data_IF_991297115915
#
_entry.id   IF_991297115915
#
_cell.length_a   1.000
_cell.length_b   1.000
_cell.length_c   1.000
_cell.angle_alpha   90.00
_cell.angle_beta   90.00
_cell.angle_gamma   90.00
#
_symmetry.space_group_name_H-M   'P 1'
#
loop_
_entity.id
_entity.type
_entity.pdbx_description
1 polymer ?
#
# COMPACT_ATOMS: atom_id res chain seq x y z
N UNK A 1 15.49 12.80 -12.76
CA UNK A 1 14.62 11.64 -13.08
C UNK A 1 15.49 10.45 -13.34
N UNK A 2 15.89 10.06 -14.05
CA UNK A 2 16.81 8.85 -14.35
C UNK A 2 17.69 8.09 -13.42
N UNK A 3 18.79 9.06 -13.04
CA UNK A 3 19.36 9.13 -11.50
C UNK A 3 19.05 8.60 -10.60
N UNK A 4 18.10 9.17 -10.37
CA UNK A 4 16.82 9.39 -8.91
C UNK A 4 16.25 8.08 -9.00
N UNK A 5 15.82 7.65 -10.15
CA UNK A 5 15.22 6.07 -10.36
C UNK A 5 15.68 5.37 -10.03
N UNK A 6 17.32 5.54 -10.54
CA UNK A 6 17.95 4.10 -10.77
C UNK A 6 18.85 4.02 -9.40
N UNK A 7 18.49 5.03 -8.32
CA UNK A 7 19.39 5.21 -6.78
C UNK A 7 17.71 4.68 -6.17
N UNK A 8 16.89 4.69 -6.49
CA UNK A 8 15.82 4.26 -5.77
C UNK A 8 16.08 2.69 -5.91
N UNK A 9 15.93 2.53 -7.04
CA UNK A 9 16.20 0.79 -7.46
C UNK A 9 17.24 -0.43 -6.53
N UNK A 10 18.20 0.45 -6.92
CA UNK A 10 19.31 0.17 -6.65
C UNK A 10 19.17 -0.09 -4.69
N UNK A 11 18.70 0.99 -3.75
CA UNK A 11 18.48 0.74 -2.77
C UNK A 11 17.38 -0.41 -2.51
N UNK A 12 16.41 -0.49 -2.89
CA UNK A 12 15.31 -1.51 -2.65
C UNK A 12 15.88 -3.09 -3.05
N UNK A 13 16.79 -2.91 -3.83
CA UNK A 13 17.31 -4.31 -4.53
C UNK A 13 18.43 -4.19 -3.16
N UNK A 14 19.37 -3.50 -2.37
CA UNK A 14 19.99 -3.36 -1.31
C UNK A 14 19.12 -3.66 -0.48
N UNK A 15 17.54 -2.91 -0.30
CA UNK A 15 17.01 -3.93 1.26
C UNK A 15 17.02 -5.56 0.96
N UNK A 16 16.28 -6.12 -0.26
CA UNK A 16 16.43 -7.08 -0.42
C UNK A 16 17.25 -7.71 -0.16
N UNK A 17 18.47 -7.07 -0.29
CA UNK A 17 19.98 -8.24 0.05
C UNK A 17 20.54 -8.07 1.64
N UNK A 18 19.95 -7.01 2.01
CA UNK A 18 19.82 -7.00 3.88
C UNK A 18 18.61 -7.57 4.29
N UNK A 19 17.78 -7.90 3.65
CA UNK A 19 16.56 -8.68 4.20
C UNK A 19 16.79 -10.31 5.21
N UNK A 20 17.68 -11.29 4.18
CA UNK A 20 18.28 -12.43 5.17
C UNK A 20 19.08 -12.03 6.31
N UNK A 21 19.90 -10.92 5.79
CA UNK A 21 21.02 -10.43 6.76
C UNK A 21 20.42 -10.50 8.51
N UNK A 22 19.65 -9.16 8.16
CA UNK A 22 18.76 -9.03 9.48
C UNK A 22 18.34 -9.92 10.14
N UNK A 23 16.90 -11.28 8.63
CA UNK A 23 16.41 -11.73 9.58
C UNK A 23 17.38 -13.31 10.36
N UNK A 24 19.10 -13.09 10.14
CA UNK A 24 19.64 -13.86 10.84
C UNK A 24 19.58 -13.86 12.12
N UNK A 25 19.90 -12.43 13.05
CA UNK A 25 20.33 -11.86 13.54
C UNK A 25 19.80 -12.56 14.89
N UNK A 26 20.00 -13.32 15.54
CA UNK A 26 19.54 -14.09 16.95
C UNK A 26 18.62 -13.48 18.09
N UNK A 27 19.37 -11.94 18.09
CA UNK A 27 18.63 -11.45 19.30
C UNK A 27 17.46 -9.93 18.60
N UNK A 28 16.57 -10.76 19.73
CA UNK A 28 15.10 -9.84 19.14
C UNK A 28 15.73 -8.28 18.91
N UNK A 29 16.21 -7.36 19.86
CA UNK A 29 16.28 -6.40 20.00
C UNK A 29 17.70 -6.01 18.63
N UNK A 30 18.82 -6.60 19.05
CA UNK A 30 19.76 -6.26 17.78
C UNK A 30 19.00 -6.21 16.09
N UNK A 31 18.33 -7.14 16.20
CA UNK A 31 17.28 -7.22 14.12
C UNK A 31 16.86 -6.19 14.32
N UNK A 32 15.67 -6.18 15.37
CA UNK A 32 14.70 -4.63 15.72
C UNK A 32 16.15 -3.56 15.09
N UNK A 33 16.63 -3.38 15.90
CA UNK A 33 17.67 -1.96 15.93
C UNK A 33 17.74 -1.61 14.31
N UNK A 34 18.98 -2.87 14.41
CA UNK A 34 19.48 -3.20 12.92
C UNK A 34 18.31 -3.45 11.97
N UNK A 35 17.38 -3.14 11.77
CA UNK A 35 16.27 -3.42 10.95
C UNK A 35 15.69 -1.82 10.53
N UNK A 36 15.90 -0.92 11.78
CA UNK A 36 15.75 0.64 12.00
C UNK A 36 16.44 1.45 11.47
N UNK A 37 17.95 1.12 12.27
CA UNK A 37 19.09 1.90 11.75
C UNK A 37 19.57 1.81 10.16
N UNK A 38 18.72 0.51 9.18
CA UNK A 38 19.41 0.21 7.99
C UNK A 38 18.60 1.23 7.38
N UNK A 39 16.66 0.94 7.42
CA UNK A 39 15.49 2.11 7.04
C UNK A 39 15.76 3.20 7.30
N UNK A 40 16.29 3.76 8.53
CA UNK A 40 16.83 5.33 8.43
C UNK A 40 17.82 5.48 7.68
N UNK A 41 18.68 4.91 7.33
CA UNK A 41 19.59 5.53 6.45
C UNK A 41 19.31 5.39 5.23
N UNK A 42 18.49 4.25 4.54
CA UNK A 42 17.96 4.25 3.34
C UNK A 42 16.90 5.66 3.16
N UNK A 43 16.17 5.20 4.25
CA UNK A 43 15.62 7.00 4.35
C UNK A 43 16.03 8.59 4.30
N UNK A 44 16.97 8.36 4.94
CA UNK A 44 18.10 9.82 4.56
C UNK A 44 18.52 9.66 3.63
N UNK A 45 19.04 8.59 2.48
CA UNK A 45 19.73 8.75 1.22
C UNK A 45 18.64 9.30 0.83
N UNK A 46 17.65 8.99 0.29
CA UNK A 46 16.59 8.94 -0.51
C UNK A 46 15.80 10.59 -0.34
N UNK A 47 15.53 10.94 1.31
CA UNK A 47 15.13 12.29 1.54
C UNK A 47 16.44 13.54 1.98
N UNK A 48 17.36 13.36 2.57
CA UNK A 48 18.78 14.04 2.64
C UNK A 48 17.64 14.86 3.90
N UNK A 49 17.45 16.05 4.26
CA UNK A 49 16.95 17.13 5.73
C UNK A 49 15.56 17.09 5.41
N UNK A 50 14.93 16.53 4.29
CA UNK A 50 13.53 16.10 4.56
C UNK A 50 12.94 14.97 5.23
N UNK A 51 13.96 14.17 5.97
CA UNK A 51 13.41 13.27 6.58
C UNK A 51 13.06 13.89 8.12
N UNK A 52 13.36 15.13 8.20
CA UNK A 52 12.86 15.51 9.64
C UNK A 52 11.23 15.47 9.54
N UNK A 53 10.68 15.89 8.26
CA UNK A 53 9.49 15.37 8.38
C UNK A 53 9.04 14.11 9.22
N UNK A 54 9.29 13.08 8.33
CA UNK A 54 8.99 11.73 8.86
C UNK A 54 9.55 11.76 10.38
N UNK A 55 10.68 11.78 10.82
CA UNK A 55 10.83 12.24 11.75
C UNK A 55 9.64 12.83 12.75
N UNK A 56 9.86 13.40 12.47
CA UNK A 56 8.59 14.63 13.64
C UNK A 56 7.26 14.05 13.40
N UNK A 57 6.43 13.13 12.26
CA UNK A 57 5.16 12.53 12.56
C UNK A 57 5.25 11.61 13.36
N UNK A 58 6.62 10.98 13.48
CA UNK A 58 6.77 9.99 14.47
C UNK A 58 6.85 9.94 15.54
N UNK A 59 7.35 11.12 16.15
CA UNK A 59 7.33 11.54 17.43
C UNK A 59 6.46 12.11 18.01
N UNK A 60 5.73 12.82 17.50
CA UNK A 60 4.58 13.56 17.52
C UNK A 60 3.51 12.70 18.16
N UNK A 61 3.20 11.75 16.75
CA UNK A 61 2.38 10.40 16.93
C UNK A 61 2.82 9.31 18.17
N UNK A 62 4.19 9.00 18.35
CA UNK A 62 4.23 8.34 19.69
C UNK A 62 4.11 9.28 20.95
N UNK A 63 4.09 10.17 20.82
CA UNK A 63 3.17 11.25 21.93
C UNK A 63 1.67 10.89 21.82
N UNK A 64 1.71 11.26 21.03
CA UNK A 64 -0.39 11.14 20.75
C UNK A 64 -0.63 9.40 21.45
N UNK A 65 -0.13 8.43 20.94
CA UNK A 65 -0.72 7.51 21.25
C UNK A 65 -0.36 7.45 22.82
N UNK A 66 0.81 7.78 23.58
CA UNK A 66 1.50 7.81 25.14
C UNK A 66 0.28 8.30 25.80
N UNK A 67 0.21 9.68 25.82
CA UNK A 67 -0.69 10.46 26.34
C UNK A 67 -2.39 10.70 26.02
N UNK A 68 -2.78 10.69 24.90
CA UNK A 68 -4.04 10.34 24.59
C UNK A 68 -4.76 9.12 23.99
N UNK A 69 -4.40 8.03 25.01
CA UNK A 69 -5.15 6.72 24.83
C UNK A 69 -6.11 6.20 24.29
N UNK A 70 -7.61 7.24 25.00
CA UNK A 70 -9.30 6.35 24.17
C UNK A 70 -9.42 7.46 22.84
N UNK A 71 -8.81 8.57 22.58
CA UNK A 71 -8.90 9.12 21.60
C UNK A 71 -7.58 9.42 20.36
N UNK A 72 -6.62 8.69 20.88
CA UNK A 72 -5.79 8.75 19.98
C UNK A 72 -5.58 8.48 18.08
N UNK A 73 -6.33 7.40 18.05
CA UNK A 73 -6.54 6.89 16.34
C UNK A 73 -7.59 8.32 16.09
N UNK A 74 -8.23 9.23 16.72
CA UNK A 74 -8.76 10.65 15.90
C UNK A 74 -7.59 11.66 15.90
N UNK A 75 -6.93 12.06 16.75
CA UNK A 75 -6.08 12.89 17.03
C UNK A 75 -5.02 12.49 15.99
N UNK A 76 -4.40 11.22 16.08
CA UNK A 76 -3.75 10.76 15.26
C UNK A 76 -3.74 10.97 13.66
N UNK A 77 -4.95 10.68 13.19
CA UNK A 77 -6.12 11.06 12.11
C UNK A 77 -5.98 12.23 11.55
N UNK A 78 -5.86 13.01 12.03
CA UNK A 78 -6.37 14.53 12.06
C UNK A 78 -4.61 15.27 12.12
N UNK A 79 -3.83 14.99 13.24
CA UNK A 79 -2.62 15.16 12.69
C UNK A 79 -1.43 15.00 11.92
N UNK A 80 -1.27 13.26 11.61
CA UNK A 80 -0.94 13.20 9.98
C UNK A 80 -1.32 13.32 8.96
N UNK A 81 -2.40 13.21 8.48
CA UNK A 81 -3.48 13.88 7.64
C UNK A 81 -3.09 15.35 7.36
N UNK A 82 -3.16 15.99 8.05
CA UNK A 82 -2.98 17.26 8.36
C UNK A 82 -1.30 17.61 8.16
N UNK A 83 -0.34 16.80 8.82
CA UNK A 83 0.88 17.16 8.50
C UNK A 83 1.09 16.75 7.07
N UNK A 84 0.79 15.78 6.34
CA UNK A 84 1.09 15.09 4.91
C UNK A 84 0.04 16.55 4.34
N UNK A 85 -0.70 16.78 4.51
CA UNK A 85 -1.10 17.95 3.57
C UNK A 85 0.09 19.73 3.64
N UNK A 86 0.22 20.27 4.75
CA UNK A 86 1.46 20.82 4.91
C UNK A 86 3.03 20.54 4.21
N UNK A 87 3.21 19.14 4.45
CA UNK A 87 4.15 18.32 4.00
C UNK A 87 4.08 18.82 2.25
N UNK A 88 2.68 18.54 1.53
CA UNK A 88 3.06 18.98 0.09
C UNK A 88 2.22 20.26 0.00
N UNK A 89 2.54 20.85 0.58
CA UNK A 89 2.08 22.53 0.77
C UNK A 89 3.42 23.40 0.93
N UNK A 90 4.34 22.96 1.35
CA UNK A 90 5.83 23.69 1.72
C UNK A 90 6.07 24.96 1.33
N UNK A 91 6.27 24.93 -0.33
CA UNK A 91 6.16 26.39 -0.62
C UNK A 91 5.02 27.08 -0.20
N UNK A 92 4.02 27.01 -0.20
CA UNK A 92 3.09 28.22 0.29
C UNK A 92 3.62 28.75 1.68
N UNK A 93 4.44 28.15 2.33
CA UNK A 93 5.18 28.42 3.52
C UNK A 93 6.23 28.92 3.92
N UNK A 94 7.06 28.92 2.17
CA UNK A 94 8.37 29.55 2.17
C UNK A 94 9.27 28.65 1.95
N UNK A 95 8.95 27.05 2.62
CA UNK A 95 9.90 25.84 2.85
C UNK A 95 10.29 25.65 1.20
N UNK A 96 11.33 24.61 1.30
CA UNK A 96 11.85 23.79 -0.07
C UNK A 96 10.72 22.29 -0.16
N UNK A 97 10.26 22.05 -1.43
CA UNK A 97 9.92 21.56 -1.78
C UNK A 97 10.45 19.72 -1.66
N UNK A 98 9.52 19.11 -0.81
CA UNK A 98 10.19 17.77 -0.48
C UNK A 98 10.48 16.64 -1.41
N UNK A 99 11.57 16.02 -1.84
CA UNK A 99 11.73 14.96 -2.78
C UNK A 99 10.32 14.16 -3.19
N UNK A 100 10.24 13.59 -4.22
CA UNK A 100 8.89 12.64 -4.82
C UNK A 100 9.08 11.50 -3.81
N UNK A 101 10.42 10.79 -3.63
CA UNK A 101 10.60 9.71 -3.11
C UNK A 101 10.52 9.84 -1.72
N UNK A 102 10.87 10.93 -0.87
CA UNK A 102 10.42 11.26 0.24
C UNK A 102 8.72 11.54 0.65
N UNK A 103 7.85 11.66 -0.26
CA UNK A 103 6.59 12.23 -0.28
C UNK A 103 6.28 10.23 -0.56
N UNK A 104 6.72 9.80 -1.01
CA UNK A 104 6.21 8.57 -0.66
C UNK A 104 6.50 7.60 0.74
N UNK A 105 7.62 8.21 1.18
CA UNK A 105 7.53 7.61 2.36
C UNK A 105 6.91 8.14 3.48
N UNK A 106 6.78 9.26 3.46
CA UNK A 106 5.76 10.08 4.08
C UNK A 106 4.09 9.44 3.71
N UNK A 107 3.71 9.28 2.51
CA UNK A 107 2.70 8.69 2.32
C UNK A 107 2.47 7.44 3.19
N UNK A 108 3.32 5.92 3.41
CA UNK A 108 3.03 4.97 4.15
C UNK A 108 3.12 5.44 5.48
N UNK A 109 4.15 6.60 5.96
CA UNK A 109 4.00 6.50 7.25
C UNK A 109 2.67 7.47 7.81
N UNK A 110 2.49 7.89 7.23
CA UNK A 110 0.59 8.30 7.36
C UNK A 110 -0.19 7.07 7.87
N UNK A 111 -0.32 6.07 6.86
CA UNK A 111 -0.96 4.80 6.82
C UNK A 111 -0.58 4.16 8.31
N UNK A 112 1.05 4.24 8.49
CA UNK A 112 1.54 3.30 9.55
C UNK A 112 0.83 3.96 10.69
N UNK A 113 1.36 5.35 10.98
CA UNK A 113 0.97 5.86 12.76
C UNK A 113 -0.49 5.83 13.12
N UNK A 114 -1.07 6.32 11.63
CA UNK A 114 -2.83 6.21 12.13
C UNK A 114 -3.41 4.86 12.19
N UNK A 115 -2.84 3.98 11.38
CA UNK A 115 -3.23 2.57 11.76
C UNK A 115 -3.17 2.09 12.80
N UNK A 116 -1.60 2.36 13.78
CA UNK A 116 -1.03 1.72 14.92
C UNK A 116 -2.35 2.40 16.04
N UNK A 117 -2.36 4.01 15.93
CA UNK A 117 -3.31 4.43 16.70
C UNK A 117 -4.97 3.92 16.47
N UNK A 118 -5.43 3.63 15.43
CA UNK A 118 -6.67 2.40 15.45
C UNK A 118 -6.49 1.25 16.14
N UNK A 119 -5.39 0.92 15.70
CA UNK A 119 -4.94 -0.82 16.37
C UNK A 119 -4.86 -1.18 17.86
N UNK A 120 -4.12 0.06 18.42
CA UNK A 120 -4.63 0.52 19.78
C UNK A 120 -5.83 1.05 20.39
N UNK A 121 -6.56 1.69 19.62
CA UNK A 121 -8.27 1.88 20.09
C UNK A 121 -9.55 0.81 20.01
N UNK A 122 -9.12 -0.40 18.85
CA UNK A 122 -9.97 -1.33 18.67
C UNK A 122 -10.19 -2.14 19.71
N UNK A 123 -8.33 -2.99 20.80
CA UNK A 123 -8.76 -3.14 22.15
C UNK A 123 -9.52 -2.73 22.66
N UNK A 124 -9.49 -1.68 23.07
CA UNK A 124 -10.14 -0.75 24.25
C UNK A 124 -11.39 -0.63 23.91
N UNK A 125 -11.92 -0.60 22.66
CA UNK A 125 -13.61 -0.99 22.65
C UNK A 125 -13.70 -2.82 22.76
N UNK A 126 -13.22 -3.65 22.52
CA UNK A 126 -13.06 -4.98 22.20
C UNK A 126 -13.13 -5.44 23.87
N UNK A 127 -12.21 -4.84 24.79
CA UNK A 127 -11.99 -5.27 26.28
C UNK A 127 -13.65 -4.56 27.19
N UNK A 128 -14.39 -3.86 26.61
CA UNK A 128 -15.35 -3.61 26.96
C UNK A 128 -16.58 -4.08 26.83
N UNK A 129 -16.51 -4.74 25.24
CA UNK A 129 -17.61 -5.65 24.92
C UNK A 129 -17.34 -7.22 25.36
N UNK A 130 -17.74 -7.79 26.52
CA UNK A 130 -17.33 -9.03 26.42
C UNK A 130 -18.43 -9.95 26.30
N UNK A 131 -18.69 -9.95 24.64
CA UNK A 131 -19.65 -11.16 24.09
C UNK A 131 -19.05 -11.83 22.90
N UNK A 132 -18.02 -11.60 22.67
CA UNK A 132 -17.31 -12.50 21.49
C UNK A 132 -17.01 -13.98 22.18
N UNK A 133 -17.01 -15.04 21.40
CA UNK A 133 -16.87 -16.01 21.08
C UNK A 133 -15.35 -16.46 21.45
N UNK A 134 -14.96 -15.51 20.52
CA UNK A 134 -13.31 -15.65 20.22
C UNK A 134 -12.56 -14.63 21.25
N UNK A 135 -12.89 -13.61 21.84
CA UNK A 135 -12.71 -12.47 22.54
C UNK A 135 -11.23 -12.86 23.06
N UNK A 136 -10.76 -13.98 23.51
CA UNK A 136 -9.80 -14.09 24.14
C UNK A 136 -8.25 -14.53 22.72
N UNK A 137 -8.91 -15.45 21.55
CA UNK A 137 -7.76 -15.19 20.44
C UNK A 137 -7.63 -13.95 19.91
N UNK A 138 -8.69 -13.17 20.05
CA UNK A 138 -8.43 -11.88 19.48
C UNK A 138 -7.55 -10.87 20.26
N UNK A 139 -8.27 -11.21 21.64
CA UNK A 139 -6.72 -11.02 22.63
C UNK A 139 -5.65 -11.32 22.15
N UNK A 140 -5.08 -12.48 22.09
CA UNK A 140 -3.68 -13.05 21.98
C UNK A 140 -3.07 -12.56 20.51
N UNK A 141 -3.98 -12.19 19.65
CA UNK A 141 -3.22 -12.59 18.07
C UNK A 141 -3.53 -10.61 17.34
N UNK A 142 -4.39 -10.17 18.24
CA UNK A 142 -4.31 -8.85 17.75
C UNK A 142 -4.07 -7.70 18.70
N UNK A 143 -3.87 -8.07 19.93
CA UNK A 143 -3.52 -7.22 21.19
C UNK A 143 -2.11 -6.84 21.16
N UNK A 144 -2.03 -5.21 20.98
CA UNK A 144 -0.94 -5.11 21.30
C UNK A 144 -0.61 -3.48 21.89
N UNK A 145 0.89 -3.31 22.47
CA UNK A 145 1.05 -2.45 24.04
C UNK A 145 2.10 -1.68 23.33
N UNK A 146 2.80 -1.11 22.00
CA UNK A 146 4.04 -0.59 21.95
C UNK A 146 4.16 0.38 22.62
N UNK A 147 5.86 0.93 23.15
CA UNK A 147 6.31 1.54 23.79
C UNK A 147 6.86 2.62 22.62
N UNK A 148 7.47 3.75 23.53
CA UNK A 148 7.49 4.79 22.77
C UNK A 148 8.24 4.82 21.50
N UNK A 149 9.62 3.73 21.84
CA UNK A 149 10.32 3.46 21.08
C UNK A 149 10.07 2.34 19.79
N UNK A 150 9.15 1.92 20.52
CA UNK A 150 8.71 0.87 19.16
C UNK A 150 8.10 1.50 18.23
N UNK A 151 7.36 2.77 18.18
CA UNK A 151 6.52 3.53 17.28
C UNK A 151 7.49 3.91 16.30
N UNK A 152 8.72 4.19 16.55
CA UNK A 152 10.20 4.52 15.60
C UNK A 152 10.85 2.95 14.94
N UNK A 153 10.51 2.31 15.29
CA UNK A 153 10.95 0.86 15.10
C UNK A 153 10.17 0.08 14.17
N UNK A 154 8.97 0.72 14.29
CA UNK A 154 7.87 0.17 13.50
C UNK A 154 8.16 1.14 11.88
N UNK A 155 7.95 2.75 12.62
CA UNK A 155 8.29 3.27 11.55
C UNK A 155 9.14 3.79 10.42
N UNK A 156 10.54 3.75 10.82
CA UNK A 156 11.51 3.45 10.20
C UNK A 156 12.23 1.86 10.39
N UNK A 157 11.45 1.03 9.98
CA UNK A 157 11.56 -0.46 9.81
C UNK A 157 12.09 -0.42 7.98
N UNK A 158 13.28 -1.23 7.87
CA UNK A 158 13.70 -1.13 6.60
C UNK A 158 12.54 -1.73 4.98
N UNK A 159 11.35 -2.50 6.01
CA UNK A 159 10.70 -3.55 4.77
C UNK A 159 9.50 -2.10 4.71
N UNK A 160 9.60 -2.02 4.00
CA UNK A 160 8.34 -0.91 3.75
C UNK A 160 8.69 0.68 3.87
N UNK A 161 9.51 1.31 4.45
CA UNK A 161 9.57 2.39 4.42
C UNK A 161 9.81 3.52 2.99
N UNK A 162 10.27 2.43 1.98
CA UNK A 162 10.30 3.63 0.51
C UNK A 162 8.82 3.57 0.04
N UNK A 163 8.06 2.21 -0.30
CA UNK A 163 7.33 1.85 -1.43
C UNK A 163 5.96 1.16 -0.44
N UNK A 164 6.18 0.87 0.75
CA UNK A 164 5.55 0.00 1.43
C UNK A 164 5.85 -1.71 0.93
N UNK A 165 4.87 -2.55 0.88
CA UNK A 165 3.10 -2.32 1.56
C UNK A 165 3.18 -1.63 2.74
N UNK A 166 1.81 -1.26 2.87
CA UNK A 166 1.34 -1.19 4.28
C UNK A 166 0.95 -2.56 4.61
N UNK A 167 1.29 -2.64 5.68
CA UNK A 167 1.51 -3.76 7.28
C UNK A 167 0.65 -2.99 8.55
N UNK A 168 0.14 -4.22 9.41
CA UNK A 168 -0.11 -3.23 10.36
C UNK A 168 1.05 -3.45 11.83
N UNK A 169 0.93 -2.77 12.67
CA UNK A 169 1.84 -2.78 14.16
C UNK A 169 1.90 -4.04 14.29
N UNK A 170 1.09 -4.82 14.80
CA UNK A 170 0.80 -6.27 14.96
C UNK A 170 1.50 -6.94 14.11
N UNK A 171 1.88 -7.36 12.47
CA UNK A 171 2.29 -7.47 11.33
C UNK A 171 3.66 -8.00 11.83
N UNK A 172 4.26 -6.30 12.03
CA UNK A 172 5.28 -6.05 12.19
C UNK A 172 6.33 -6.76 13.64
N UNK A 173 5.38 -6.78 14.36
CA UNK A 173 5.63 -7.30 16.00
C UNK A 173 5.69 -8.99 16.01
N UNK A 174 4.88 -9.80 15.31
CA UNK A 174 4.59 -11.21 14.95
C UNK A 174 5.63 -11.52 14.21
N UNK A 175 6.57 -10.61 13.16
CA UNK A 175 7.73 -11.14 12.27
C UNK A 175 8.82 -11.18 13.46
N UNK A 176 8.80 -10.47 14.16
CA UNK A 176 10.18 -10.65 15.73
C UNK A 176 10.02 -11.49 16.46
N UNK A 177 8.73 -11.63 16.71
CA UNK A 177 8.91 -12.13 17.74
C UNK A 177 7.89 -13.69 17.54
N UNK A 178 7.64 -14.08 16.54
CA UNK A 178 6.76 -15.34 16.29
C UNK A 178 8.36 -16.21 15.62
N UNK A 179 8.02 -17.35 15.87
CA UNK A 179 9.01 -18.13 15.00
C UNK A 179 8.95 -18.65 13.32
N UNK A 180 7.76 -17.96 12.91
CA UNK A 180 7.19 -18.15 11.54
C UNK A 180 8.09 -17.36 10.88
N UNK A 181 8.82 -16.28 11.20
CA UNK A 181 9.63 -16.00 10.42
C UNK A 181 10.95 -16.46 9.89
N UNK A 182 11.44 -16.72 11.15
CA UNK A 182 13.14 -17.88 11.49
C UNK A 182 12.51 -19.34 10.41
N UNK A 183 11.19 -19.77 10.69
CA UNK A 183 11.06 -21.26 10.05
C UNK A 183 10.75 -21.07 8.46
N UNK A 184 10.04 -20.43 8.04
CA UNK A 184 9.40 -20.01 6.60
C UNK A 184 11.24 -20.09 5.61
N UNK A 185 10.92 -21.03 4.54
CA UNK A 185 11.72 -21.01 3.47
C UNK A 185 11.66 -19.51 2.86
N UNK A 186 11.87 -18.68 3.14
CA UNK A 186 12.03 -17.09 2.21
C UNK A 186 12.52 -17.11 0.73
N UNK A 187 13.58 -17.49 0.70
CA UNK A 187 14.37 -17.81 -0.41
C UNK A 187 13.29 -18.32 -1.87
N UNK A 188 12.56 -19.28 -1.50
CA UNK A 188 11.74 -19.55 -2.52
C UNK A 188 10.32 -18.45 -3.01
N UNK A 189 10.12 -18.17 -1.73
CA UNK A 189 8.87 -17.01 -2.16
C UNK A 189 9.54 -15.59 -2.77
N UNK A 190 11.02 -15.17 -2.45
CA UNK A 190 11.79 -14.11 -3.19
C UNK A 190 11.54 -14.58 -4.13
N UNK A 191 12.85 -15.92 -4.57
CA UNK A 191 13.00 -15.97 -6.07
C UNK A 191 11.83 -16.08 -6.95
N UNK A 192 10.33 -16.72 -6.48
CA UNK A 192 9.02 -17.01 -7.14
C UNK A 192 8.56 -15.57 -7.34
N UNK A 193 8.74 -14.39 -6.59
CA UNK A 193 8.07 -13.36 -6.51
C UNK A 193 8.94 -12.47 -7.80
N UNK A 194 10.19 -12.47 -7.05
CA UNK A 194 11.37 -11.27 -7.91
C UNK A 194 11.45 -11.44 -9.47
N UNK A 195 11.09 -12.75 -9.62
CA UNK A 195 11.54 -13.23 -11.30
C UNK A 195 10.85 -12.52 -12.49
N UNK A 196 9.89 -11.83 -11.86
CA UNK A 196 8.72 -11.09 -13.12
C UNK A 196 9.03 -9.72 -13.06
N UNK A 197 10.00 -9.43 -12.17
CA UNK A 197 10.56 -7.95 -12.19
C UNK A 197 11.24 -7.54 -13.30
N UNK A 198 12.28 -8.52 -13.63
CA UNK A 198 12.72 -7.42 -15.25
C UNK A 198 11.53 -7.54 -15.96
N UNK A 199 10.87 -8.60 -16.60
CA UNK A 199 9.57 -8.34 -17.56
C UNK A 199 9.59 -7.02 -17.52
N UNK A 200 8.92 -6.66 -16.57
CA UNK A 200 7.88 -5.02 -16.11
C UNK A 200 8.81 -4.03 -16.11
N UNK A 201 10.22 -3.87 -15.40
CA UNK A 201 11.26 -3.10 -16.04
C UNK A 201 11.54 -3.13 -17.78
N UNK A 202 11.69 -4.42 -18.02
CA UNK A 202 11.95 -4.02 -19.87
C UNK A 202 10.94 -3.36 -20.70
N UNK A 203 9.54 -4.23 -20.15
CA UNK A 203 8.51 -3.22 -21.12
C UNK A 203 7.79 -1.95 -20.20
N UNK A 204 8.53 -1.24 -19.52
CA UNK A 204 8.11 -0.14 -19.19
C UNK A 204 9.50 0.62 -20.05
N UNK A 205 10.74 0.23 -19.51
CA UNK A 205 11.51 1.48 -21.17
C UNK A 205 11.56 1.34 -22.30
N UNK A 206 10.64 -0.36 -22.83
CA UNK A 206 10.43 -0.24 -23.95
C UNK A 206 9.50 1.11 -24.79
N UNK A 207 8.16 0.44 -23.09
CA UNK A 207 6.97 1.52 -23.64
C UNK A 207 7.30 2.93 -23.28
N UNK A 208 7.99 3.36 -22.47
CA UNK A 208 8.89 4.39 -22.70
C UNK A 208 9.34 5.23 -23.48
N UNK A 209 10.39 4.35 -24.69
CA UNK A 209 10.88 4.67 -25.49
C UNK A 209 9.90 5.51 -26.31
N UNK A 210 8.81 4.29 -26.66
CA UNK A 210 7.82 4.43 -27.98
C UNK A 210 6.99 5.63 -27.44
N UNK A 211 6.73 5.79 -25.81
CA UNK A 211 5.08 6.56 -25.49
C UNK A 211 5.84 7.11 -24.38
N UNK A 212 6.85 7.91 -24.79
CA UNK A 212 7.09 8.63 -23.29
C UNK A 212 6.23 9.47 -22.32
N UNK A 213 6.50 9.21 -20.91
CA UNK A 213 5.36 9.90 -20.00
C UNK A 213 5.52 11.16 -19.44
N UNK A 214 6.45 12.01 -20.02
CA UNK A 214 6.98 13.16 -20.22
C UNK A 214 6.22 13.78 -21.08
N UNK A 215 6.08 13.33 -22.15
CA UNK A 215 5.61 13.62 -23.37
C UNK A 215 3.95 13.98 -23.18
N UNK A 216 2.96 12.84 -22.33
CA UNK A 216 1.85 13.34 -22.06
C UNK A 216 1.41 14.15 -21.48
N UNK A 217 2.68 14.44 -20.54
CA UNK A 217 2.71 16.15 -19.58
C UNK A 217 3.00 16.67 -20.36
N UNK A 218 3.98 16.95 -21.23
CA UNK A 218 4.06 18.19 -21.96
C UNK A 218 3.02 19.21 -22.60
N UNK A 219 3.45 20.50 -22.46
CA UNK A 219 2.72 21.41 -23.30
C UNK A 219 2.30 20.73 -25.31
N UNK A 220 3.32 20.18 -25.29
CA UNK A 220 3.70 19.53 -27.01
C UNK A 220 2.01 18.86 -27.39
N UNK A 221 1.85 17.81 -26.29
CA UNK A 221 0.82 17.14 -27.06
C UNK A 221 -0.34 18.48 -27.16
N UNK A 222 -0.75 19.00 -26.81
CA UNK A 222 -1.38 20.59 -26.98
C UNK A 222 -1.45 20.42 -28.74
N UNK A 223 -0.41 20.35 -28.98
CA UNK A 223 -0.38 20.72 -30.83
C UNK A 223 -0.75 19.32 -31.53
N UNK A 224 -0.94 18.45 -30.99
CA UNK A 224 -1.53 16.99 -31.37
C UNK A 224 -3.35 16.92 -31.61
N UNK A 225 -3.26 15.98 -32.51
CA UNK A 225 -4.72 15.70 -32.84
C UNK A 225 -5.99 15.08 -32.14
N UNK A 226 -7.10 15.44 -31.58
CA UNK A 226 -7.72 15.05 -30.69
C UNK A 226 -7.47 13.66 -29.85
N UNK A 227 -7.39 12.92 -31.16
CA UNK A 227 -7.52 11.64 -31.17
C UNK A 227 -6.54 10.83 -30.55
N UNK A 228 -5.41 11.61 -31.45
CA UNK A 228 -4.28 11.28 -30.74
C UNK A 228 -3.57 11.21 -29.68
N UNK A 229 -3.94 12.64 -28.83
CA UNK A 229 -4.33 12.64 -27.26
C UNK A 229 -4.69 11.53 -26.53
N UNK A 230 -5.71 11.28 -27.26
CA UNK A 230 -6.84 10.13 -26.48
C UNK A 230 -5.99 8.93 -26.25
N UNK A 231 -6.03 8.27 -27.55
CA UNK A 231 -5.04 7.47 -27.56
C UNK A 231 -3.94 7.14 -27.08
N UNK A 232 -3.14 8.05 -26.88
CA UNK A 232 -1.75 8.17 -26.39
C UNK A 232 -1.89 7.88 -24.78
N UNK A 233 -2.91 8.28 -24.40
CA UNK A 233 -3.59 7.77 -22.66
C UNK A 233 -3.05 6.09 -22.57
N UNK A 234 -3.66 5.53 -23.15
CA UNK A 234 -3.68 3.85 -23.28
C UNK A 234 -1.97 3.29 -22.74
N UNK A 235 -1.48 4.09 -23.94
CA UNK A 235 0.48 3.23 -23.61
C UNK A 235 0.84 4.26 -22.48
N UNK A 236 0.55 5.00 -22.28
CA UNK A 236 0.73 5.79 -21.18
C UNK A 236 0.79 5.63 -19.70
N UNK A 237 -0.31 4.86 -19.85
CA UNK A 237 -0.93 4.25 -18.67
C UNK A 237 -0.27 3.00 -18.76
N UNK A 238 -0.09 2.37 -19.76
CA UNK A 238 0.90 0.45 -19.50
C UNK A 238 1.93 0.58 -18.77
N UNK A 239 2.74 2.54 -19.25
CA UNK A 239 4.24 2.59 -18.93
C UNK A 239 4.18 2.76 -17.43
N UNK A 240 2.72 3.64 -17.04
CA UNK A 240 2.61 4.01 -15.87
C UNK A 240 2.41 2.79 -14.65
N UNK A 241 1.83 1.96 -15.13
CA UNK A 241 1.65 0.40 -14.21
C UNK A 241 2.98 -0.40 -14.33
N UNK A 242 3.74 -0.68 -15.59
CA UNK A 242 5.05 -1.26 -15.42
C UNK A 242 6.06 -0.77 -14.65
N UNK A 243 5.77 0.40 -14.31
CA UNK A 243 6.99 1.06 -13.59
C UNK A 243 6.26 1.20 -11.87
N UNK A 244 4.73 1.19 -12.23
CA UNK A 244 4.62 0.69 -10.33
C UNK A 244 4.40 -0.41 -9.85
N UNK A 245 4.23 -1.79 -10.87
CA UNK A 245 4.30 -3.15 -10.58
C UNK A 245 5.98 -3.52 -10.00
N UNK A 246 6.80 -2.94 -10.96
CA UNK A 246 8.29 -3.32 -10.51
C UNK A 246 8.33 -2.59 -8.77
N UNK A 247 8.14 -1.48 -8.66
CA UNK A 247 8.08 -0.69 -7.25
C UNK A 247 7.20 -1.88 -6.44
N UNK A 248 6.39 -1.80 -6.89
CA UNK A 248 5.40 -2.64 -5.75
C UNK A 248 5.88 -4.17 -5.27
N UNK A 249 6.17 -4.77 -6.36
CA UNK A 249 6.90 -6.06 -6.36
C UNK A 249 8.26 -6.17 -5.64
N UNK A 250 9.06 -5.08 -5.95
CA UNK A 250 10.21 -4.95 -5.27
C UNK A 250 10.08 -4.53 -3.66
N UNK A 251 8.90 -3.74 -3.22
CA UNK A 251 8.85 -3.88 -1.57
C UNK A 251 8.10 -4.73 -0.91
N UNK A 252 7.36 -5.38 -1.91
CA UNK A 252 7.09 -6.90 -1.34
C UNK A 252 8.19 -7.96 -1.21
N UNK A 253 9.25 -7.77 -2.01
CA UNK A 253 10.16 -8.94 -1.73
C UNK A 253 11.26 -8.39 -0.84
N UNK A 254 11.46 -6.91 -0.32
CA UNK A 254 11.80 -6.99 0.94
C UNK A 254 11.43 -7.14 1.86
N UNK A 255 10.02 -7.54 2.00
CA UNK A 255 9.23 -7.62 2.99
C UNK A 255 9.42 -9.38 3.45
N UNK A 256 9.28 -10.22 2.05
CA UNK A 256 9.47 -11.83 2.06
C UNK A 256 11.34 -11.65 2.56
N UNK A 257 12.12 -11.33 2.21
CA UNK A 257 13.39 -11.49 2.21
C UNK A 257 13.59 -11.28 4.13
N UNK A 258 13.18 -10.00 4.23
CA UNK A 258 13.18 -9.68 6.04
C UNK A 258 12.23 -10.93 7.04
N UNK A 259 11.17 -12.05 6.30
CA UNK A 259 10.79 -12.67 6.69
C UNK A 259 8.96 -12.27 7.07
N UNK A 260 8.96 -10.60 7.06
CA UNK A 260 7.33 -9.73 7.55
C UNK A 260 6.50 -10.51 6.53
N UNK A 261 5.48 -11.03 7.43
CA UNK A 261 4.06 -11.18 6.56
C UNK A 261 4.47 -12.54 6.48
N UNK A 262 5.30 -13.63 7.02
CA UNK A 262 5.32 -14.98 7.16
C UNK A 262 4.09 -15.39 8.41
N UNK A 263 3.22 -16.22 7.79
CA UNK A 263 2.24 -16.78 8.52
C UNK A 263 1.45 -18.19 8.09
N UNK A 264 1.40 -19.11 8.94
CA UNK A 264 0.95 -20.19 8.24
C UNK A 264 -0.43 -20.21 7.57
N UNK A 265 -0.87 -21.10 6.47
CA UNK A 265 -1.60 -20.55 5.31
C UNK A 265 -3.35 -20.95 5.78
N UNK A 266 -2.63 -22.03 7.00
CA UNK A 266 -4.32 -22.34 7.44
C UNK A 266 -4.69 -20.84 8.49
N UNK A 267 -4.20 -20.13 8.58
CA UNK A 267 -4.68 -18.44 9.19
C UNK A 267 -5.27 -17.48 8.42
N UNK A 268 -5.31 -18.60 7.06
CA UNK A 268 -5.77 -17.63 6.20
C UNK A 268 -5.19 -16.07 6.48
N UNK A 269 -4.07 -15.66 5.94
CA UNK A 269 -3.44 -14.66 5.71
C UNK A 269 -4.21 -13.77 4.43
N UNK A 270 -4.08 -12.11 5.23
CA UNK A 270 -4.97 -11.43 4.02
C UNK A 270 -4.19 -9.87 3.74
N UNK A 271 -4.13 -9.43 2.45
CA UNK A 271 -3.03 -8.49 2.60
C UNK A 271 -3.53 -7.21 3.68
N UNK A 272 -2.41 -6.35 3.63
CA UNK A 272 -2.49 -5.81 5.16
C UNK A 272 -3.25 -6.08 6.63
N UNK A 273 -4.17 -7.36 6.54
CA UNK A 273 -4.92 -7.90 7.54
C UNK A 273 -3.92 -8.56 8.69
N UNK A 274 -3.05 -9.58 8.01
CA UNK A 274 -2.29 -10.82 8.54
C UNK A 274 -3.63 -11.88 8.97
N UNK A 275 -2.97 -12.92 9.81
CA UNK A 275 -4.10 -13.87 9.77
C UNK A 275 -5.07 -13.60 10.14
N UNK A 276 -6.05 -14.13 9.56
CA UNK A 276 -7.84 -13.62 9.90
C UNK A 276 -8.33 -15.17 10.80
N UNK A 277 -7.85 -16.35 10.83
CA UNK A 277 -8.11 -17.60 11.43
C UNK A 277 -7.39 -17.79 12.11
N UNK A 278 -7.82 -17.51 13.37
CA UNK A 278 -6.95 -17.78 14.85
C UNK A 278 -7.27 -19.21 15.39
N UNK A 279 -8.68 -19.48 15.30
CA UNK A 279 -8.63 -20.65 15.94
C UNK A 279 -7.99 -21.87 15.30
N UNK A 280 -7.56 -21.52 14.04
CA UNK A 280 -6.61 -22.52 13.07
C UNK A 280 -5.01 -22.12 13.45
N UNK A 281 -4.90 -21.30 14.42
CA UNK A 281 -3.69 -20.49 14.38
C UNK A 281 -3.26 -21.08 15.76
N UNK A 282 -3.78 -21.51 16.82
CA UNK A 282 -3.97 -22.44 17.79
C UNK A 282 -3.65 -23.91 17.80
N UNK A 283 -4.65 -24.29 17.36
CA UNK A 283 -4.55 -25.80 16.77
C UNK A 283 -3.56 -26.24 16.14
N UNK A 284 -2.51 -25.01 15.61
CA UNK A 284 -1.33 -25.33 15.55
C UNK A 284 -0.02 -26.15 16.39
N UNK A 285 0.25 -27.71 16.30
CA UNK A 285 1.70 -27.86 16.66
C UNK A 285 2.78 -27.28 16.63
N UNK A 286 3.37 -26.06 17.07
CA UNK A 286 4.39 -25.74 17.67
C UNK A 286 5.66 -26.76 17.26
N UNK A 287 5.67 -27.84 17.57
CA UNK A 287 6.70 -28.41 17.14
C UNK A 287 6.97 -28.99 16.04
N UNK A 288 6.47 -28.97 15.04
CA UNK A 288 6.01 -29.22 13.41
C UNK A 288 5.89 -27.98 12.72
N UNK A 289 6.32 -27.64 13.10
CA UNK A 289 6.20 -25.55 12.43
C UNK A 289 7.03 -25.67 11.23
N UNK A 290 7.89 -26.67 11.01
CA UNK A 290 8.93 -27.02 9.57
C UNK A 290 8.23 -27.52 8.97
N UNK A 291 6.80 -28.41 8.44
CA UNK A 291 6.55 -29.09 7.83
C UNK A 291 4.89 -28.37 7.23
N UNK A 292 4.88 -27.03 7.83
CA UNK A 292 3.81 -26.09 7.85
C UNK A 292 4.00 -25.59 6.33
N UNK A 293 2.81 -25.42 5.80
CA UNK A 293 2.97 -24.25 4.30
C UNK A 293 2.67 -23.21 5.03
N UNK A 294 3.51 -22.33 4.26
CA UNK A 294 3.49 -20.72 4.67
C UNK A 294 2.74 -19.78 3.52
N UNK A 295 2.53 -18.40 3.68
CA UNK A 295 2.18 -17.74 2.82
C UNK A 295 2.62 -16.63 3.15
N UNK A 296 3.06 -15.91 1.94
CA UNK A 296 3.31 -13.73 2.47
C UNK A 296 2.21 -13.16 1.75
N UNK A 297 0.92 -14.08 1.65
CA UNK A 297 -0.03 -12.97 1.03
C UNK A 297 -0.89 -11.51 1.98
N UNK A 298 0.03 -11.88 3.09
CA UNK A 298 -0.19 -10.45 3.83
C UNK A 298 0.44 -9.50 3.77
N UNK A 299 1.66 -9.40 2.68
CA UNK A 299 2.17 -8.10 2.28
C UNK A 299 1.87 -8.49 0.63
N UNK A 300 1.28 -9.48 0.03
CA UNK A 300 0.82 -8.84 -1.10
C UNK A 300 0.24 -7.80 -2.00
N UNK A 301 0.85 -7.02 -1.97
CA UNK A 301 0.25 -5.31 -2.34
C UNK A 301 -0.19 -5.36 -3.95
N UNK A 302 -0.01 -6.11 -4.92
CA UNK A 302 -0.65 -5.92 -6.31
C UNK A 302 -0.50 -7.66 -6.55
N UNK A 303 -1.87 -7.63 -7.12
CA UNK A 303 -2.41 -8.87 -7.91
C UNK A 303 -2.36 -8.24 -9.44
N UNK A 304 -1.08 -8.93 -10.10
CA UNK A 304 -0.79 -7.90 -11.22
C UNK A 304 -1.69 -8.93 -12.27
N UNK A 305 -2.41 -9.52 -12.35
CA UNK A 305 -3.11 -10.87 -13.83
C UNK A 305 -4.41 -10.28 -13.37
N UNK A 306 -4.70 -10.17 -12.26
CA UNK A 306 -6.15 -9.30 -11.34
C UNK A 306 -6.40 -8.22 -12.35
N UNK A 307 -5.35 -6.93 -11.85
CA UNK A 307 -5.43 -5.90 -12.38
C UNK A 307 -5.18 -5.25 -13.78
N UNK A 308 -4.82 -6.38 -14.00
CA UNK A 308 -4.32 -6.62 -16.02
C UNK A 308 -6.15 -7.37 -16.51
N UNK A 309 -6.03 -8.52 -16.53
CA UNK A 309 -7.00 -8.94 -16.99
C UNK A 309 -8.82 -9.49 -15.95
N UNK A 310 -8.94 -9.21 -14.70
CA UNK A 310 -9.87 -9.04 -14.39
C UNK A 310 -11.26 -7.83 -15.67
N UNK A 311 -12.28 -8.85 -15.67
CA UNK A 311 -12.68 -7.51 -16.80
C UNK A 311 -14.01 -6.63 -15.60
N UNK A 312 -14.21 -6.65 -14.58
CA UNK A 312 -14.74 -5.49 -13.50
C UNK A 312 -13.72 -4.53 -13.16
N UNK A 313 -14.37 -3.24 -13.08
CA UNK A 313 -13.39 -2.48 -12.28
C UNK A 313 -13.37 -2.39 -11.26
N UNK A 314 -14.56 -3.03 -10.68
CA UNK A 314 -13.79 -3.41 -8.59
C UNK A 314 -12.99 -4.13 -8.65
N UNK A 315 -13.13 -5.32 -9.43
CA UNK A 315 -12.00 -6.27 -9.10
C UNK A 315 -10.21 -6.01 -9.58
N UNK A 316 -10.51 -4.83 -10.49
CA UNK A 316 -9.54 -3.75 -11.20
C UNK A 316 -8.78 -2.99 -9.74
N UNK A 317 -9.29 -2.78 -9.17
CA UNK A 317 -9.10 -1.52 -7.88
C UNK A 317 -9.03 -2.58 -6.68
N UNK A 318 -9.60 -3.61 -7.01
CA UNK A 318 -9.50 -4.51 -5.35
C UNK A 318 -7.97 -5.33 -5.86
N UNK A 319 -7.70 -5.22 -7.31
CA UNK A 319 -6.22 -6.11 -7.34
C UNK A 319 -4.71 -4.82 -6.80
N UNK A 320 -5.48 -3.89 -7.19
CA UNK A 320 -4.04 -2.56 -7.23
C UNK A 320 -4.31 -2.24 -5.48
N UNK A 321 -2.79 -2.03 -5.53
CA UNK A 321 -2.49 -1.66 -4.44
C UNK A 321 -3.57 -2.09 -2.82
N UNK A 322 -3.58 -3.42 -3.09
CA UNK A 322 -4.58 -4.16 -2.14
C UNK A 322 -4.10 -3.92 -0.28
N UNK A 323 -2.76 -3.98 0.33
CA UNK A 323 -2.54 -3.53 1.55
C UNK A 323 -3.28 -2.02 2.21
N UNK A 324 -3.09 -1.06 0.89
CA UNK A 324 -3.88 0.24 1.19
C UNK A 324 -5.48 0.48 0.94
N UNK A 325 -6.05 -0.73 0.00
CA UNK A 325 -7.26 -1.03 -0.08
C UNK A 325 -7.63 -1.49 1.56
N UNK A 326 -7.32 -2.69 2.26
CA UNK A 326 -7.31 -3.16 3.49
C UNK A 326 -7.14 -1.82 4.41
N UNK A 327 -6.56 -0.92 4.53
CA UNK A 327 -6.39 0.33 5.67
C UNK A 327 -7.69 1.25 5.26
N UNK A 328 -8.41 1.51 3.51
CA UNK A 328 -9.07 2.10 3.33
C UNK A 328 -10.48 1.68 3.93
N UNK A 329 -10.43 0.59 3.76
CA UNK A 329 -11.67 -0.54 3.96
C UNK A 329 -12.02 -0.38 5.80
N UNK A 330 -11.06 -0.68 6.19
CA UNK A 330 -10.74 -1.16 7.63
C UNK A 330 -11.00 0.47 8.40
N UNK A 331 -9.94 1.48 8.25
CA UNK A 331 -10.37 2.05 9.42
C UNK A 331 -10.83 3.69 8.50
N UNK A 332 -11.73 3.48 7.21
CA UNK A 332 -12.89 4.34 6.81
C UNK A 332 -13.82 3.80 6.26
N UNK A 333 -13.78 2.95 5.47
CA UNK A 333 -15.20 2.74 5.18
C UNK A 333 -16.35 1.91 6.24
N UNK A 334 -15.98 0.78 6.82
CA UNK A 334 -16.30 0.10 8.33
C UNK A 334 -16.41 0.81 9.24
N UNK A 335 -15.97 2.18 9.42
CA UNK A 335 -15.96 2.74 10.47
C UNK A 335 -17.22 4.05 10.06
N UNK A 336 -17.35 4.43 8.99
CA UNK A 336 -18.41 5.48 8.41
C UNK A 336 -20.09 4.58 8.95
N UNK A 337 -21.03 5.52 9.36
CA UNK A 337 -22.27 5.15 9.42
C UNK A 337 -23.64 6.28 8.84
N UNK A 338 -23.09 5.77 7.59
CA UNK A 338 -23.40 6.10 6.49
C UNK A 338 -24.48 5.71 5.06
N UNK A 339 -25.29 5.67 4.21
CA UNK A 339 -25.42 4.78 3.01
C UNK A 339 -23.96 3.86 2.63
N UNK A 340 -24.15 2.67 1.76
CA UNK A 340 -23.12 2.53 1.15
C UNK A 340 -22.69 3.32 0.26
N UNK A 341 -23.08 4.03 -0.70
CA UNK A 341 -22.81 4.74 -1.65
C UNK A 341 -22.07 6.09 -1.27
N UNK A 342 -22.51 6.54 -0.29
CA UNK A 342 -21.87 7.62 0.71
C UNK A 342 -20.77 7.10 1.19
N UNK A 343 -20.83 5.96 1.63
CA UNK A 343 -19.16 5.22 2.24
C UNK A 343 -18.51 5.21 1.27
N UNK A 344 -18.72 4.68 -0.14
CA UNK A 344 -17.54 4.90 -0.81
C UNK A 344 -17.08 6.04 -1.63
N UNK A 345 -17.88 6.94 -1.78
CA UNK A 345 -17.64 8.66 -1.95
C UNK A 345 -16.66 8.82 -1.04
N UNK A 346 -16.61 8.94 0.42
CA UNK A 346 -15.98 9.76 1.56
C UNK A 346 -14.64 8.67 1.85
N UNK A 347 -14.57 7.25 1.55
CA UNK A 347 -13.53 6.51 1.43
C UNK A 347 -12.57 7.03 -0.49
N UNK A 348 -13.09 7.17 -0.76
CA UNK A 348 -12.27 7.91 -2.34
C UNK A 348 -11.94 8.51 -2.09
N UNK A 349 -12.34 10.00 -1.26
CA UNK A 349 -12.30 11.43 -0.75
C UNK A 349 -10.96 11.12 -0.19
N UNK A 350 -11.16 10.40 0.86
CA UNK A 350 -9.71 10.08 2.26
C UNK A 350 -8.40 9.77 1.19
N UNK A 351 -8.90 8.56 0.54
CA UNK A 351 -7.91 8.75 -1.13
C UNK A 351 -7.17 9.28 -1.47
N UNK A 352 -8.14 10.30 -2.32
CA UNK A 352 -7.73 11.51 -3.10
C UNK A 352 -6.62 12.05 -2.38
N UNK A 353 -7.26 12.35 -0.53
CA UNK A 353 -6.44 13.63 -0.11
C UNK A 353 -5.29 12.56 0.10
N UNK A 354 -5.32 11.46 0.54
CA UNK A 354 -3.90 11.15 1.00
C UNK A 354 -2.73 10.81 -0.31
N UNK A 355 -3.68 11.05 -1.53
CA UNK A 355 -2.48 10.87 -2.68
C UNK A 355 -2.18 12.52 -2.80
N UNK A 356 -2.56 13.30 -2.49
CA UNK A 356 -2.65 15.05 -2.39
C UNK A 356 -3.47 15.97 -2.83
N UNK A 357 -2.76 17.50 -2.49
CA UNK A 357 -3.73 18.45 -2.58
C UNK A 357 -4.35 18.92 -4.09
N UNK A 358 -3.84 18.58 -5.22
CA UNK A 358 -3.69 19.17 -6.64
C UNK A 358 -5.09 18.09 -6.79
N UNK A 359 -6.01 18.91 -8.01
CA UNK A 359 -7.38 18.69 -8.65
C UNK A 359 -7.09 17.53 -9.25
N UNK A 360 -6.13 17.17 -9.90
CA UNK A 360 -5.85 15.77 -10.88
C UNK A 360 -6.79 14.45 -9.96
N UNK A 361 -5.42 14.60 -8.62
CA UNK A 361 -6.28 13.40 -8.09
C UNK A 361 -7.57 13.33 -7.18
N UNK A 362 -8.00 14.62 -6.78
CA UNK A 362 -9.65 14.22 -6.94
C UNK A 362 -10.58 13.91 -8.43
N UNK A 363 -10.03 14.41 -9.30
CA UNK A 363 -10.67 13.78 -10.45
C UNK A 363 -10.28 12.24 -11.02
N UNK A 364 -9.33 11.89 -10.64
CA UNK A 364 -8.99 10.60 -11.10
C UNK A 364 -9.73 9.62 -9.65
N UNK A 365 -9.51 9.55 -8.38
CA UNK A 365 -10.19 8.58 -7.24
C UNK A 365 -11.23 8.89 -6.87
N UNK A 366 -12.04 9.89 -7.05
CA UNK A 366 -13.40 10.51 -6.75
C UNK A 366 -14.32 10.43 -8.07
N UNK A 367 -13.59 9.84 -8.98
CA UNK A 367 -14.66 9.02 -10.33
C UNK A 367 -14.69 7.74 -9.81
N UNK A 368 -13.70 7.15 -9.70
CA UNK A 368 -13.95 5.75 -9.25
C UNK A 368 -15.73 5.45 -8.82
N UNK A 369 -16.06 5.94 -7.66
CA UNK A 369 -17.82 5.94 -7.32
C UNK A 369 -18.42 5.46 -8.58
N UNK A 370 -18.19 6.72 -9.48
CA UNK A 370 -19.23 6.63 -10.44
C UNK A 370 -19.25 5.37 -11.69
N UNK A 371 -18.02 4.83 -11.95
CA UNK A 371 -17.66 3.88 -12.98
C UNK A 371 -18.31 2.57 -11.96
N UNK A 372 -17.85 2.28 -10.31
CA UNK A 372 -18.45 1.56 -9.57
C UNK A 372 -19.84 1.57 -9.57
N UNK A 373 -20.65 2.45 -9.65
CA UNK A 373 -22.16 2.63 -9.86
C UNK A 373 -22.48 2.51 -10.94
N UNK A 374 -22.22 2.63 -12.14
CA UNK A 374 -22.45 2.28 -13.27
C UNK A 374 -22.44 0.81 -13.77
N UNK A 375 -21.02 0.15 -13.14
CA UNK A 375 -20.81 -1.12 -13.05
C UNK A 375 -22.15 -1.85 -12.04
N UNK A 376 -22.46 -1.58 -11.38
CA UNK A 376 -23.36 -2.21 -10.23
C UNK A 376 -25.03 -2.53 -10.95
N UNK A 377 -25.12 -1.45 -11.84
CA UNK A 377 -26.29 -1.15 -12.72
C UNK A 377 -25.95 -1.98 -14.10
N UNK A 378 -25.25 -2.09 -14.95
CA UNK A 378 -25.10 -2.81 -15.90
C UNK A 378 -24.98 -4.16 -15.72
N UNK A 379 -24.29 -4.88 -14.92
CA UNK A 379 -24.13 -6.29 -14.35
C UNK A 379 -25.55 -7.16 -13.97
N UNK A 380 -26.29 -5.79 -13.20
CA UNK A 380 -27.65 -6.26 -12.75
C UNK A 380 -29.04 -6.47 -13.93
N UNK A 381 -28.37 -5.17 -14.98
CA UNK A 381 -29.77 -5.74 -16.15
C UNK A 381 -29.31 -6.26 -17.49
N UNK A 382 -27.67 -6.77 -17.51
CA UNK A 382 -27.61 -7.55 -18.72
C UNK A 382 -26.75 -9.15 -18.30
N UNK A 383 -25.65 -9.01 -17.17
CA UNK A 383 -24.90 -10.17 -16.42
C UNK A 383 -25.77 -11.64 -16.06
N UNK A 384 -26.79 -10.76 -15.25
CA UNK A 384 -27.32 -11.65 -14.70
C UNK A 384 -28.05 -12.76 -15.79
N UNK A 385 -29.03 -12.53 -16.71
CA UNK A 385 -30.10 -12.65 -17.27
C UNK A 385 -29.35 -13.06 -18.55
N UNK A 386 -28.09 -12.91 -19.20
CA UNK A 386 -27.46 -13.42 -20.34
C UNK A 386 -26.83 -15.13 -21.08
N UNK A 387 -27.12 -15.60 -21.34
CA UNK A 387 -26.47 -16.66 -21.51
C UNK A 387 -25.06 -16.84 -21.69
N UNK A 388 -24.13 -17.83 -21.41
CA UNK A 388 -22.50 -17.48 -20.99
C UNK A 388 -21.95 -17.07 -22.21
N UNK A 389 -22.29 -17.20 -23.51
CA UNK A 389 -21.82 -16.60 -24.63
C UNK A 389 -21.85 -15.21 -24.68
N UNK A 390 -22.86 -14.87 -24.72
CA UNK A 390 -22.92 -13.39 -24.37
C UNK A 390 -22.49 -12.94 -23.28
N UNK A 391 -22.28 -13.36 -21.80
CA UNK A 391 -21.17 -13.27 -21.15
C UNK A 391 -19.88 -13.23 -21.39
N UNK A 392 -19.85 -14.00 -22.02
CA UNK A 392 -17.97 -13.65 -22.75
C UNK A 392 -17.43 -12.69 -23.19
N UNK A 393 -18.76 -12.38 -23.90
CA UNK A 393 -18.65 -10.85 -24.92
C UNK A 393 -18.72 -9.85 -23.95
N UNK A 394 -19.69 -9.79 -23.33
CA UNK A 394 -19.77 -8.16 -22.03
C UNK A 394 -18.23 -8.65 -21.77
N UNK A 395 -17.81 -9.37 -21.01
CA UNK A 395 -16.73 -9.39 -20.17
C UNK A 395 -15.54 -8.94 -20.95
N UNK A 396 -15.39 -9.58 -22.32
CA UNK A 396 -14.36 -8.61 -22.95
C UNK A 396 -14.81 -7.20 -23.28
N UNK A 397 -15.95 -6.65 -23.77
CA UNK A 397 -16.06 -5.21 -24.02
C UNK A 397 -15.52 -4.60 -22.60
N UNK A 398 -16.35 -5.13 -21.56
CA UNK A 398 -16.53 -4.23 -19.88
C UNK A 398 -14.94 -4.45 -19.62
N UNK A 399 -13.89 -5.21 -20.04
CA UNK A 399 -12.83 -5.06 -19.43
C UNK A 399 -12.08 -3.89 -20.33
N UNK A 400 -11.97 -3.81 -21.69
CA UNK A 400 -11.57 -2.63 -22.77
C UNK A 400 -12.47 -1.28 -22.14
N UNK A 401 -13.99 -1.07 -21.70
CA UNK A 401 -14.23 0.08 -21.13
C UNK A 401 -13.25 0.19 -19.86
N UNK A 402 -13.08 -1.02 -18.78
CA UNK A 402 -12.03 -0.80 -17.55
C UNK A 402 -10.80 -0.21 -18.03
N UNK A 403 -9.85 -1.04 -18.97
CA UNK A 403 -8.75 -0.50 -19.16
C UNK A 403 -8.53 1.33 -19.83
N UNK A 404 -9.52 1.81 -20.46
CA UNK A 404 -9.34 2.63 -20.87
C UNK A 404 -10.00 4.19 -19.96
N UNK A 405 -11.30 3.37 -18.75
CA UNK A 405 -11.54 4.53 -18.00
C UNK A 405 -10.29 4.40 -16.96
N UNK A 406 -9.04 3.38 -16.35
CA UNK A 406 -8.52 3.47 -16.14
C UNK A 406 -7.33 4.48 -16.60
N UNK A 407 -7.03 4.03 -17.42
CA UNK A 407 -6.06 5.07 -18.47
C UNK A 407 -6.75 6.55 -18.20
N UNK A 408 -7.87 7.10 -18.48
CA UNK A 408 -8.30 8.43 -18.43
C UNK A 408 -7.94 8.97 -16.90
N UNK A 409 -8.51 8.54 -15.74
CA UNK A 409 -8.39 8.47 -14.77
C UNK A 409 -6.84 8.87 -14.42
N UNK A 410 -6.13 7.62 -14.90
CA UNK A 410 -4.50 8.23 -14.54
C UNK A 410 -3.86 9.36 -14.75
N UNK A 411 -4.23 9.89 -15.92
CA UNK A 411 -3.66 10.83 -17.43
C UNK A 411 -3.86 12.14 -16.36
N UNK A 412 -4.99 12.30 -15.45
CA UNK A 412 -5.41 13.47 -14.70
C UNK A 412 -4.53 14.07 -13.39
N UNK A 413 -3.83 13.09 -12.89
CA UNK A 413 -3.14 13.52 -12.29
C UNK A 413 -1.66 14.01 -12.49
N UNK A 414 -1.39 13.97 -13.93
CA UNK A 414 -0.26 14.55 -14.15
C UNK A 414 0.06 15.72 -14.54
N UNK A 415 -1.06 16.17 -15.18
CA UNK A 415 -1.19 18.14 -15.79
C UNK A 415 -1.15 19.10 -14.68
N UNK A 416 -1.68 18.37 -13.44
CA UNK A 416 -1.41 19.27 -12.13
C UNK A 416 -0.09 19.74 -11.90
N UNK A 417 1.02 19.19 -12.35
CA UNK A 417 2.29 19.72 -11.54
C UNK A 417 2.60 20.58 -13.05
N UNK A 418 1.98 21.22 -14.10
CA UNK A 418 3.11 21.84 -14.98
C UNK A 418 2.52 23.78 -14.64
N UNK A 419 1.65 23.67 -13.84
CA UNK A 419 1.27 25.05 -13.62
C UNK A 419 1.99 25.63 -12.61
N UNK A 420 3.12 25.60 -12.05
CA UNK A 420 3.92 26.05 -10.92
C UNK A 420 5.28 25.50 -10.96
N UNK A 421 6.24 25.15 -11.66
CA UNK A 421 7.18 25.58 -12.65
C UNK A 421 7.04 27.28 -13.10
#
# INVERSE_FOLDING_TARGET
>A
MILDDIIYILLLCLSVALGPVIRNVPNIFYRQLFSTVAGFIIAFIVSGSHIFHSFIVTFINALIIRFFRRKCHIVSAIFCFGYLAFFRSTHYFGLPIPPTHTNAIQMILTLKMVGLAFEIQGIQMDDKTKQLKNADLLKKYQKINPSFIDVFHYAFCIAGVLIGPYYKFRTYWDSFHLPYSSRVCAIKFLKDRIRIVPLYVLLYLIGNYLYPLDFASSPEIMDESFWYRVFYMTPSFFNFRMRIYSGFILGECVCIAMGLGAYPKVSNPQPGAGPTNFSALEELDVRNLSSVEYSFETVKNIYEYGSEFWPTIREGIRSWNRTVQFWLATFVYKRLTLSKPAKICVTMLVSAFWHGVHPGYYLCLCSAPLFLFVETEVEKAFKHSAPYSQQVIFDWIWWIIKMQSFSYMAHRVNKTKLKRQ
#
